data_IF_905282140996
#
_entry.id   IF_905282140996
#
_cell.length_a   1.000
_cell.length_b   1.000
_cell.length_c   1.000
_cell.angle_alpha   90.00
_cell.angle_beta   90.00
_cell.angle_gamma   90.00
#
_symmetry.space_group_name_H-M   'P 1'
#
loop_
_entity.id
_entity.type
_entity.pdbx_description
1 polymer ?
#
# COMPACT_ATOMS: atom_id res chain seq x y z
N UNK A 1 -32.59 -13.09 -21.94
CA UNK A 1 -33.41 -13.00 -20.92
C UNK A 1 -33.81 -11.68 -20.98
N UNK A 2 -35.07 -11.25 -20.75
CA UNK A 2 -36.27 -10.21 -20.92
C UNK A 2 -35.36 -8.88 -19.95
N UNK A 3 -35.12 -7.61 -21.06
CA UNK A 3 -35.19 -6.32 -20.46
C UNK A 3 -36.55 -5.54 -20.60
N UNK A 4 -37.34 -5.36 -19.49
CA UNK A 4 -38.46 -4.93 -19.33
C UNK A 4 -38.29 -3.80 -18.98
N UNK A 5 -38.27 -2.70 -19.64
CA UNK A 5 -38.65 -1.23 -19.08
C UNK A 5 -39.93 -0.78 -19.17
N UNK A 6 -40.56 -0.82 -17.96
CA UNK A 6 -42.07 -0.16 -17.48
C UNK A 6 -41.54 1.25 -17.57
N UNK A 7 -42.90 1.92 -18.36
CA UNK A 7 -42.57 3.56 -18.24
C UNK A 7 -43.95 3.04 -17.87
N UNK A 8 -44.53 4.30 -17.15
CA UNK A 8 -45.99 4.97 -16.87
C UNK A 8 -46.07 6.18 -16.79
N UNK A 9 -46.79 6.69 -17.92
CA UNK A 9 -47.12 8.29 -18.35
C UNK A 9 -48.74 8.56 -17.43
N UNK A 10 -48.30 9.63 -16.30
CA UNK A 10 -49.60 10.42 -15.99
C UNK A 10 -49.81 11.62 -17.03
N UNK A 11 -50.89 11.90 -17.44
CA UNK A 11 -51.14 12.82 -18.07
C UNK A 11 -51.95 13.75 -17.45
N UNK A 12 -51.62 15.04 -16.82
CA UNK A 12 -52.44 15.69 -16.57
C UNK A 12 -52.67 17.00 -17.24
N UNK A 13 -54.31 17.03 -17.66
CA UNK A 13 -54.03 18.56 -18.96
C UNK A 13 -54.72 19.74 -18.21
N UNK A 14 -53.88 20.92 -18.58
CA UNK A 14 -54.16 22.25 -18.42
C UNK A 14 -53.40 22.94 -18.75
N UNK A 15 -54.27 23.42 -19.80
CA UNK A 15 -53.77 24.73 -20.68
C UNK A 15 -52.46 25.43 -21.16
N UNK A 16 -51.88 25.81 -22.33
CA UNK A 16 -50.66 26.62 -22.42
C UNK A 16 -49.32 26.17 -22.10
N UNK A 17 -48.45 26.15 -22.73
CA UNK A 17 -47.23 26.05 -22.36
C UNK A 17 -46.44 24.75 -22.06
N UNK A 18 -46.46 24.20 -22.92
CA UNK A 18 -45.53 22.51 -22.83
C UNK A 18 -43.96 23.57 -22.55
N UNK A 19 -43.63 23.58 -21.24
CA UNK A 19 -42.18 23.49 -20.60
C UNK A 19 -42.35 21.84 -20.17
N UNK A 20 -41.83 21.14 -20.84
CA UNK A 20 -40.73 19.45 -20.61
C UNK A 20 -39.56 20.25 -19.34
N UNK A 21 -40.81 19.85 -17.87
CA UNK A 21 -39.74 20.09 -16.74
C UNK A 21 -39.07 18.31 -17.01
N UNK A 22 -37.95 18.64 -17.48
CA UNK A 22 -37.23 16.49 -17.11
C UNK A 22 -37.09 16.81 -15.92
N UNK A 23 -37.44 16.66 -14.50
CA UNK A 23 -37.53 15.85 -13.09
C UNK A 23 -36.22 15.01 -13.11
N UNK A 24 -35.13 15.61 -13.25
CA UNK A 24 -34.23 13.99 -13.02
C UNK A 24 -34.54 13.56 -12.61
N UNK A 25 -35.06 11.96 -12.22
CA UNK A 25 -35.24 10.92 -11.00
C UNK A 25 -34.07 10.99 -10.13
N UNK A 26 -34.17 11.76 -8.69
CA UNK A 26 -33.06 11.58 -8.14
C UNK A 26 -32.40 10.17 -8.27
N UNK A 27 -31.02 10.30 -8.56
CA UNK A 27 -30.05 8.74 -9.12
C UNK A 27 -30.07 7.97 -7.85
N UNK A 28 -30.34 6.60 -7.93
CA UNK A 28 -30.97 6.06 -6.81
C UNK A 28 -29.25 5.62 -6.71
N UNK A 29 -28.70 5.93 -5.43
CA UNK A 29 -27.46 5.89 -4.98
C UNK A 29 -27.10 4.29 -4.87
N UNK A 30 -26.22 4.16 -6.09
CA UNK A 30 -25.41 2.72 -5.74
C UNK A 30 -24.82 2.70 -4.74
N UNK A 31 -25.08 1.52 -3.31
CA UNK A 31 -24.09 1.35 -2.73
C UNK A 31 -23.41 0.27 -3.16
N UNK A 32 -21.99 0.73 -2.97
CA UNK A 32 -20.51 -0.11 -3.17
C UNK A 32 -20.21 -0.76 -1.66
N UNK A 33 -20.20 -1.98 -1.72
CA UNK A 33 -19.72 -3.21 -0.97
C UNK A 33 -17.97 -3.50 -0.99
N UNK A 34 -17.40 -2.23 0.61
CA UNK A 34 -16.33 -2.17 0.58
C UNK A 34 -15.72 -3.41 1.65
N UNK A 35 -14.89 -4.21 1.44
CA UNK A 35 -14.38 -5.37 2.23
C UNK A 35 -12.81 -4.86 2.36
N UNK A 36 -12.40 -4.55 3.58
CA UNK A 36 -11.30 -4.61 4.07
C UNK A 36 -10.28 -5.50 4.80
N UNK A 37 -8.70 -5.59 4.89
CA UNK A 37 -8.43 -6.34 5.70
C UNK A 37 -7.72 -6.38 6.80
N UNK A 38 -7.92 -6.58 7.93
CA UNK A 38 -7.51 -6.36 9.36
C UNK A 38 -6.27 -7.03 9.67
N UNK A 39 -5.57 -6.72 10.14
CA UNK A 39 -4.49 -8.07 10.60
C UNK A 39 -4.85 -7.69 12.19
N UNK A 40 -5.36 -8.27 12.86
CA UNK A 40 -5.93 -8.20 14.49
C UNK A 40 -5.98 -9.77 14.94
N UNK A 41 -5.30 -9.78 15.89
CA UNK A 41 -5.29 -10.87 17.05
C UNK A 41 -6.51 -10.72 18.48
N UNK A 42 -6.96 -9.83 18.03
CA UNK A 42 -7.93 -9.32 19.54
C UNK A 42 -9.21 -9.52 18.67
N UNK A 43 -10.38 -9.64 19.84
CA UNK A 43 -12.06 -9.43 19.26
C UNK A 43 -12.54 -8.41 19.00
N UNK A 44 -12.71 -8.13 18.05
CA UNK A 44 -13.39 -6.58 17.43
C UNK A 44 -14.48 -5.69 18.32
N UNK A 45 -14.34 -5.10 18.89
CA UNK A 45 -15.79 -4.42 19.70
C UNK A 45 -16.39 -3.09 18.79
N UNK A 46 -15.74 -2.67 18.24
CA UNK A 46 -15.91 -1.42 17.17
C UNK A 46 -14.95 -1.30 15.92
N UNK A 47 -15.87 -1.24 14.78
CA UNK A 47 -14.86 -1.17 13.21
C UNK A 47 -15.72 -0.01 12.77
N UNK A 48 -14.58 0.82 11.98
CA UNK A 48 -15.10 1.72 11.13
C UNK A 48 -14.49 1.80 10.26
N UNK A 49 -15.03 2.20 8.65
CA UNK A 49 -14.65 2.19 7.89
C UNK A 49 -13.92 3.53 7.39
N UNK A 50 -13.27 3.50 6.85
CA UNK A 50 -12.55 5.29 6.24
C UNK A 50 -12.34 5.12 4.79
N UNK A 51 -12.47 6.04 3.83
CA UNK A 51 -12.25 6.70 2.84
C UNK A 51 -11.29 7.63 2.64
N UNK A 52 -10.13 7.71 1.73
CA UNK A 52 -9.60 8.76 1.58
C UNK A 52 -9.68 9.30 -0.44
N UNK A 53 -10.15 10.00 -0.20
CA UNK A 53 -10.18 10.81 -1.75
C UNK A 53 -9.37 12.13 -1.73
N UNK A 54 -8.00 11.78 -2.19
CA UNK A 54 -7.30 12.35 -2.59
C UNK A 54 -7.23 14.01 -3.55
N UNK A 55 -8.11 13.55 -4.06
CA UNK A 55 -8.25 14.18 -5.29
C UNK A 55 -9.57 15.53 -4.67
N UNK A 56 -9.75 15.68 -3.65
CA UNK A 56 -11.26 16.40 -3.43
C UNK A 56 -10.62 16.97 -1.96
N UNK A 57 -10.79 18.46 -1.90
CA UNK A 57 -10.36 19.94 -1.30
C UNK A 57 -10.97 19.85 0.68
N UNK A 58 -12.03 18.33 0.50
CA UNK A 58 -12.36 18.18 1.66
C UNK A 58 -12.26 16.92 1.88
N UNK A 59 -11.44 16.39 2.86
CA UNK A 59 -10.82 15.10 3.11
C UNK A 59 -11.68 14.24 3.98
N UNK A 60 -12.42 13.97 3.28
CA UNK A 60 -14.16 13.19 3.93
C UNK A 60 -13.51 11.40 4.31
N UNK A 61 -13.01 11.84 5.66
CA UNK A 61 -13.22 10.29 6.68
C UNK A 61 -14.84 10.45 6.88
N UNK A 62 -15.54 9.48 5.31
CA UNK A 62 -17.02 8.55 6.26
C UNK A 62 -17.00 7.76 6.43
N UNK A 63 -17.04 7.92 8.04
CA UNK A 63 -17.38 7.09 9.44
C UNK A 63 -18.54 6.30 9.56
N UNK A 64 -18.47 5.45 8.61
CA UNK A 64 -20.19 4.61 8.27
C UNK A 64 -19.81 3.65 9.74
N UNK A 65 -21.14 3.52 10.63
CA UNK A 65 -21.28 3.00 11.81
C UNK A 65 -21.54 1.73 11.44
N UNK A 66 -21.91 1.10 9.96
CA UNK A 66 -22.78 0.18 9.55
C UNK A 66 -21.97 -0.92 9.13
N UNK A 67 -20.19 -1.06 9.72
CA UNK A 67 -19.33 -1.89 9.45
C UNK A 67 -19.42 -3.56 10.20
N UNK A 68 -19.51 -4.54 9.14
CA UNK A 68 -20.24 -6.00 9.92
C UNK A 68 -18.03 -5.84 9.68
N UNK A 69 -17.71 -6.82 10.97
CA UNK A 69 -16.95 -7.37 10.98
C UNK A 69 -17.02 -9.13 10.89
N UNK A 70 -16.17 -9.94 9.97
CA UNK A 70 -16.22 -11.07 9.59
C UNK A 70 -14.43 -11.61 9.78
N UNK A 71 -14.70 -12.99 11.16
CA UNK A 71 -13.37 -13.70 10.89
C UNK A 71 -12.79 -14.14 9.96
N UNK A 72 -11.29 -13.85 9.71
CA UNK A 72 -11.01 -15.12 8.26
C UNK A 72 -9.91 -15.80 8.72
N UNK A 73 -9.79 -15.66 9.59
CA UNK A 73 -8.39 -16.65 10.84
C UNK A 73 -7.84 -15.88 11.92
N UNK A 74 -7.43 -16.78 12.60
CA UNK A 74 -6.40 -16.19 14.34
C UNK A 74 -6.13 -14.89 14.18
N UNK A 75 -5.40 -14.25 13.06
CA UNK A 75 -4.61 -13.14 13.03
C UNK A 75 -5.20 -12.15 11.69
N UNK A 76 -6.38 -12.22 11.16
CA UNK A 76 -6.93 -11.34 10.09
C UNK A 76 -8.63 -11.35 10.72
N UNK A 77 -8.91 -10.01 10.23
CA UNK A 77 -10.37 -9.86 10.63
C UNK A 77 -10.97 -8.98 9.10
N UNK A 78 -11.70 -9.11 8.47
CA UNK A 78 -12.56 -8.78 7.21
C UNK A 78 -13.17 -7.46 7.71
N UNK A 79 -13.21 -6.24 7.33
CA UNK A 79 -14.41 -5.49 7.83
C UNK A 79 -14.71 -5.17 6.81
N UNK A 80 -16.39 -5.37 6.36
CA UNK A 80 -17.29 -4.42 5.12
C UNK A 80 -18.43 -3.65 5.29
N UNK A 81 -17.89 -2.66 4.90
CA UNK A 81 -18.55 -1.27 4.67
C UNK A 81 -19.50 -1.24 3.74
N UNK A 82 -20.40 -0.50 3.28
CA UNK A 82 -21.08 0.23 2.49
C UNK A 82 -20.17 1.55 2.46
N UNK A 83 -20.52 1.85 0.66
CA UNK A 83 -19.99 3.38 0.12
C UNK A 83 -20.83 3.86 -0.80
N UNK A 84 -21.19 5.15 -0.86
CA UNK A 84 -21.96 5.57 -2.20
C UNK A 84 -21.04 5.88 -2.95
N UNK A 85 -21.49 5.12 -3.98
CA UNK A 85 -20.45 5.27 -5.29
C UNK A 85 -20.62 6.57 -5.98
N UNK A 86 -21.38 7.31 -5.69
CA UNK A 86 -21.23 8.81 -6.47
C UNK A 86 -19.85 9.42 -5.69
N UNK A 87 -19.36 9.29 -4.52
CA UNK A 87 -18.73 9.51 -3.80
C UNK A 87 -17.32 9.39 -4.06
N UNK A 88 -17.54 8.06 -5.21
CA UNK A 88 -16.12 7.40 -5.15
C UNK A 88 -15.26 8.11 -6.72
N UNK A 89 -14.35 8.79 -6.56
CA UNK A 89 -13.74 8.78 -7.62
C UNK A 89 -12.48 8.31 -8.11
N UNK A 90 -11.97 8.43 -9.36
CA UNK A 90 -10.74 7.55 -10.22
C UNK A 90 -9.72 6.93 -8.94
N UNK A 91 -9.40 7.90 -7.82
CA UNK A 91 -8.24 7.65 -6.83
C UNK A 91 -8.64 7.69 -5.53
N UNK A 92 -9.88 7.05 -5.45
CA UNK A 92 -10.53 6.78 -4.16
C UNK A 92 -9.76 5.79 -3.24
N UNK A 93 -9.56 5.72 -1.81
CA UNK A 93 -8.93 4.92 -1.08
C UNK A 93 -10.06 4.49 -0.35
N UNK A 94 -9.78 3.14 0.36
CA UNK A 94 -10.53 2.44 1.76
C UNK A 94 -9.55 1.96 2.67
N UNK A 95 -9.87 2.15 3.54
CA UNK A 95 -9.15 1.59 4.96
C UNK A 95 -10.27 0.97 6.18
N UNK A 96 -9.75 0.39 7.17
CA UNK A 96 -11.18 0.14 8.41
C UNK A 96 -10.13 0.25 9.64
N UNK A 97 -10.41 1.16 10.49
CA UNK A 97 -9.86 0.88 11.78
C UNK A 97 -10.72 -0.27 12.67
N UNK A 98 -10.07 -0.73 13.42
CA UNK A 98 -10.89 -1.47 14.85
C UNK A 98 -10.36 -1.32 15.76
N UNK A 99 -11.40 -1.41 16.96
CA UNK A 99 -11.04 -1.06 18.56
C UNK A 99 -11.37 -2.24 19.14
N UNK A 100 -10.75 -2.75 20.35
CA UNK A 100 -10.99 -3.62 21.08
C UNK A 100 -11.58 -3.28 22.26
N UNK A 101 -12.49 -3.52 23.53
CA UNK A 101 -12.68 -2.89 24.77
C UNK A 101 -11.70 -3.07 25.50
N UNK A 102 -10.34 -3.36 25.08
CA UNK A 102 -9.58 -3.25 26.16
C UNK A 102 -8.46 -1.33 25.52
N UNK A 103 -8.93 -1.45 24.62
CA UNK A 103 -8.23 0.14 24.04
C UNK A 103 -7.23 -0.37 23.02
N UNK A 104 -6.97 -1.80 22.30
CA UNK A 104 -6.38 -2.14 21.53
C UNK A 104 -6.74 -1.76 20.20
N UNK A 105 -6.21 -1.44 19.04
CA UNK A 105 -6.59 -0.62 17.40
C UNK A 105 -5.88 -1.16 16.76
N UNK A 106 -6.33 -1.63 15.75
CA UNK A 106 -5.63 -1.84 14.35
C UNK A 106 -5.93 -1.73 13.06
N UNK A 107 -5.33 -0.80 12.10
CA UNK A 107 -5.50 -0.59 10.74
C UNK A 107 -5.42 -1.47 9.94
N UNK A 108 -6.36 -1.33 8.92
CA UNK A 108 -6.81 -2.24 7.87
C UNK A 108 -5.66 -1.74 6.95
N UNK A 109 -5.29 -2.96 5.78
CA UNK A 109 -4.66 -2.86 4.61
C UNK A 109 -4.95 -1.31 3.71
N UNK A 110 -4.85 -0.35 3.41
CA UNK A 110 -5.11 0.64 2.52
C UNK A 110 -5.39 -0.29 0.91
N UNK A 111 -6.66 -0.21 0.46
CA UNK A 111 -6.95 -0.13 -1.26
C UNK A 111 -7.51 0.73 -1.45
N UNK A 112 -7.40 0.40 -2.90
CA UNK A 112 -8.02 1.75 -4.00
C UNK A 112 -9.56 0.72 -4.32
N UNK A 113 -10.45 1.78 -4.28
CA UNK A 113 -11.67 1.44 -4.57
C UNK A 113 -11.87 1.73 -5.84
N UNK A 114 -12.78 1.36 -6.40
CA UNK A 114 -13.16 1.61 -7.88
C UNK A 114 -14.35 1.16 -8.14
N UNK A 115 -15.25 2.58 -8.78
CA UNK A 115 -16.76 2.35 -8.90
C UNK A 115 -17.17 1.65 -9.74
N UNK A 116 -16.25 0.84 -10.59
CA UNK A 116 -16.68 0.49 -12.04
C UNK A 116 -16.14 -1.43 -11.07
N UNK A 117 -15.99 -1.61 -10.91
CA UNK A 117 -15.08 -3.08 -10.15
C UNK A 117 -16.52 -3.75 -9.85
N UNK A 118 -16.35 -4.96 -10.86
CA UNK A 118 -17.25 -6.11 -10.33
C UNK A 118 -16.90 -6.58 -9.01
N UNK A 119 -17.81 -6.74 -8.25
CA UNK A 119 -17.37 -7.60 -7.03
C UNK A 119 -17.17 -8.81 -6.96
N UNK A 120 -15.38 -8.82 -7.26
CA UNK A 120 -14.55 -9.54 -7.13
C UNK A 120 -13.16 -9.42 -5.96
N UNK A 121 -13.40 -10.04 -4.46
CA UNK A 121 -12.49 -9.96 -3.91
C UNK A 121 -11.30 -10.51 -4.62
N UNK A 122 -10.40 -9.24 -4.44
CA UNK A 122 -9.26 -9.54 -4.60
C UNK A 122 -8.17 -9.01 -3.47
N UNK A 123 -8.04 -10.17 -2.45
CA UNK A 123 -7.21 -10.15 -1.51
C UNK A 123 -5.92 -10.88 -2.38
N UNK A 124 -4.67 -10.11 -2.59
CA UNK A 124 -3.47 -11.07 -2.70
C UNK A 124 -3.37 -11.82 -4.37
N UNK A 125 -4.19 -10.65 -5.45
CA UNK A 125 -3.48 -10.66 -6.80
C UNK A 125 -2.72 -9.43 -7.01
N UNK A 126 -1.21 -9.26 -6.87
CA UNK A 126 -0.73 -8.66 -7.75
C UNK A 126 -1.50 -8.84 -9.42
N UNK A 127 -1.59 -7.33 -10.13
CA UNK A 127 -2.71 -7.45 -10.93
C UNK A 127 -2.09 -8.34 -11.99
N UNK A 128 -2.76 -9.45 -12.12
CA UNK A 128 -2.15 -10.53 -13.29
C UNK A 128 -2.84 -9.73 -14.54
N UNK A 129 -2.63 -8.63 -15.29
CA UNK A 129 -2.55 -7.93 -16.64
C UNK A 129 -2.98 -8.87 -17.34
N UNK A 130 -4.27 -9.23 -17.89
CA UNK A 130 -4.61 -10.29 -18.65
C UNK A 130 -4.02 -10.01 -20.17
N UNK A 131 -3.18 -10.98 -20.31
CA UNK A 131 -2.32 -10.85 -21.51
C UNK A 131 -3.07 -10.72 -22.64
N UNK A 132 -3.96 -9.69 -23.47
CA UNK A 132 -4.21 -9.93 -24.46
C UNK A 132 -3.60 -10.71 -25.31
N UNK A 133 -4.76 -11.34 -25.65
CA UNK A 133 -4.98 -12.44 -26.85
C UNK A 133 -4.28 -12.04 -28.29
N UNK A 134 -3.69 -12.05 -28.20
CA UNK A 134 -2.34 -11.35 -29.65
C UNK A 134 -3.17 -11.67 -31.32
N UNK A 135 -4.30 -11.30 -31.15
CA UNK A 135 -4.92 -11.62 -32.70
C UNK A 135 -4.32 -11.10 -33.61
N UNK A 136 -3.73 -9.51 -33.16
CA UNK A 136 -3.08 -8.21 -33.79
C UNK A 136 -1.81 -8.43 -34.25
N UNK A 137 -1.14 -8.71 -34.93
CA UNK A 137 0.75 -8.88 -35.29
C UNK A 137 1.05 -7.38 -35.27
N UNK A 138 0.28 -6.24 -34.71
CA UNK A 138 0.89 -5.26 -34.37
C UNK A 138 1.52 -5.37 -32.88
N UNK A 139 0.51 -6.03 -31.91
CA UNK A 139 0.77 -6.12 -30.98
C UNK A 139 1.88 -7.21 -30.51
N UNK A 140 1.72 -8.20 -31.36
CA UNK A 140 2.70 -9.37 -31.24
C UNK A 140 4.04 -9.06 -31.60
N UNK A 141 4.74 -7.85 -32.69
CA UNK A 141 5.85 -6.71 -32.84
C UNK A 141 6.11 -6.54 -31.30
N UNK A 142 5.47 -5.58 -30.81
CA UNK A 142 5.35 -4.76 -29.27
C UNK A 142 5.82 -5.97 -28.42
N UNK A 143 5.21 -6.75 -28.18
CA UNK A 143 5.33 -7.80 -27.23
C UNK A 143 6.79 -8.72 -27.20
N UNK A 144 7.10 -8.96 -28.23
CA UNK A 144 8.55 -8.87 -28.52
C UNK A 144 10.09 -8.59 -28.13
N UNK A 145 9.54 -7.13 -28.28
CA UNK A 145 10.33 -5.80 -27.20
C UNK A 145 9.77 -5.88 -26.11
N UNK A 146 8.83 -5.77 -25.57
CA UNK A 146 8.90 -5.66 -24.06
C UNK A 146 9.27 -7.15 -23.47
N UNK A 147 9.40 -8.62 -24.20
CA UNK A 147 9.97 -9.74 -23.94
C UNK A 147 11.87 -9.43 -23.98
N UNK A 148 12.22 -8.69 -24.72
CA UNK A 148 13.77 -8.51 -25.16
C UNK A 148 14.32 -7.34 -23.43
N UNK A 149 13.18 -6.19 -23.16
CA UNK A 149 13.53 -5.13 -22.06
C UNK A 149 13.31 -6.28 -21.12
N UNK A 150 12.39 -7.17 -20.64
CA UNK A 150 12.34 -8.06 -19.49
C UNK A 150 14.12 -9.22 -19.45
N UNK A 151 14.32 -9.19 -20.34
CA UNK A 151 15.61 -10.34 -20.40
C UNK A 151 16.70 -9.17 -20.39
N UNK A 152 16.69 -7.76 -21.11
CA UNK A 152 17.99 -6.87 -20.54
C UNK A 152 18.08 -6.84 -19.19
N UNK A 153 16.56 -6.67 -18.44
CA UNK A 153 16.06 -6.46 -17.17
C UNK A 153 17.05 -7.51 -16.47
N UNK A 154 16.69 -8.80 -16.88
CA UNK A 154 17.22 -10.11 -16.11
C UNK A 154 18.74 -10.04 -16.10
N UNK A 155 19.25 -9.95 -17.32
CA UNK A 155 20.60 -9.86 -17.43
C UNK A 155 21.64 -9.08 -16.66
N UNK A 156 20.83 -7.89 -16.20
CA UNK A 156 21.51 -6.70 -15.62
C UNK A 156 22.01 -6.76 -14.59
N UNK A 157 20.35 -7.43 -13.87
CA UNK A 157 20.20 -7.58 -12.36
C UNK A 157 21.01 -8.99 -12.04
N UNK A 158 21.54 -9.47 -13.00
CA UNK A 158 22.36 -11.19 -12.74
C UNK A 158 23.87 -10.47 -13.10
N UNK A 159 24.33 -9.60 -13.58
CA UNK A 159 25.69 -8.79 -13.89
C UNK A 159 25.74 -8.19 -12.24
N UNK A 160 24.77 -7.01 -11.58
CA UNK A 160 24.85 -6.56 -10.80
C UNK A 160 25.20 -7.27 -9.58
N UNK A 161 24.19 -8.36 -9.42
CA UNK A 161 24.49 -9.81 -8.45
C UNK A 161 25.94 -9.82 -8.47
N UNK A 162 26.59 -10.33 -9.42
CA UNK A 162 27.99 -10.57 -9.93
C UNK A 162 29.02 -9.88 -9.12
N UNK A 163 28.60 -8.76 -9.58
CA UNK A 163 29.50 -7.60 -9.11
C UNK A 163 29.54 -7.23 -7.78
N UNK A 164 28.14 -7.16 -7.29
CA UNK A 164 27.72 -7.47 -5.68
C UNK A 164 28.82 -8.46 -4.70
N UNK A 165 29.06 -9.64 -5.52
CA UNK A 165 29.36 -10.77 -4.58
C UNK A 165 30.84 -10.71 -4.82
N UNK A 166 31.17 -9.60 -6.32
CA UNK A 166 32.94 -9.77 -6.46
C UNK A 166 33.20 -8.58 -5.68
N UNK A 167 32.88 -7.64 -5.12
CA UNK A 167 32.56 -6.75 -4.59
C UNK A 167 32.48 -6.69 -2.58
N UNK A 168 31.44 -7.77 -2.29
CA UNK A 168 31.82 -8.08 -1.41
C UNK A 168 32.14 -9.38 -1.01
N UNK A 169 33.75 -9.45 -1.04
CA UNK A 169 34.69 -10.73 -0.90
C UNK A 169 34.37 -11.11 0.90
N UNK A 170 35.20 -12.77 1.12
CA UNK A 170 34.74 -12.85 2.06
C UNK A 170 35.38 -12.58 3.56
N UNK A 171 36.37 -11.39 3.05
CA UNK A 171 36.88 -10.69 4.12
C UNK A 171 36.05 -9.46 4.64
N UNK A 172 35.56 -8.54 3.32
CA UNK A 172 34.81 -7.63 3.91
C UNK A 172 33.35 -7.77 4.15
N UNK A 173 32.81 -9.26 4.16
CA UNK A 173 31.62 -10.18 4.78
C UNK A 173 31.76 -9.77 6.12
N UNK A 174 32.99 -10.78 6.64
CA UNK A 174 33.52 -10.83 7.71
C UNK A 174 33.45 -9.31 8.61
N UNK A 175 34.28 -8.18 8.36
CA UNK A 175 34.24 -7.35 8.67
C UNK A 175 32.97 -6.39 9.09
N UNK A 176 31.82 -6.77 8.07
CA UNK A 176 30.50 -6.20 8.26
C UNK A 176 29.61 -6.81 8.81
N UNK A 177 29.85 -8.11 9.33
CA UNK A 177 29.47 -8.94 10.79
C UNK A 177 29.45 -8.26 11.61
N UNK A 178 31.50 -8.07 11.91
CA UNK A 178 31.72 -7.48 12.87
C UNK A 178 31.20 -6.35 13.43
N UNK A 179 30.95 -5.21 12.10
CA UNK A 179 30.28 -4.33 12.49
C UNK A 179 28.76 -4.32 12.81
N UNK A 180 28.42 -5.31 12.48
CA UNK A 180 26.72 -4.86 13.01
C UNK A 180 26.16 -5.51 14.50
N UNK A 181 27.38 -6.52 14.94
CA UNK A 181 27.69 -6.77 16.25
C UNK A 181 28.21 -5.90 17.20
N UNK A 182 29.11 -5.29 17.02
CA UNK A 182 29.72 -3.96 17.31
C UNK A 182 28.57 -2.76 17.65
N UNK A 183 27.44 -2.55 16.65
CA UNK A 183 26.65 -1.67 16.69
C UNK A 183 25.18 -2.01 17.47
N UNK A 184 25.45 -3.37 17.40
CA UNK A 184 23.83 -4.03 18.58
C UNK A 184 22.65 -4.13 17.14
N UNK A 185 23.43 -4.08 15.92
CA UNK A 185 22.08 -4.53 15.24
C UNK A 185 22.23 -6.04 14.80
N UNK A 186 21.52 -6.95 16.00
CA UNK A 186 20.78 -7.83 15.83
C UNK A 186 19.45 -8.02 14.69
N UNK A 187 20.23 -8.92 13.55
CA UNK A 187 19.26 -9.20 12.50
C UNK A 187 19.00 -11.38 12.50
N UNK A 188 17.82 -11.82 12.31
CA UNK A 188 17.35 -13.31 12.51
C UNK A 188 18.39 -13.49 11.63
N UNK A 189 18.87 -13.48 10.22
CA UNK A 189 19.77 -13.85 9.05
C UNK A 189 20.47 -13.57 9.10
N UNK A 190 22.18 -14.15 8.94
CA UNK A 190 23.09 -14.04 8.62
C UNK A 190 23.47 -12.70 7.26
N UNK A 191 24.49 -12.16 7.68
CA UNK A 191 24.63 -11.26 6.28
C UNK A 191 25.56 -11.95 5.46
N UNK A 192 24.71 -11.58 3.88
CA UNK A 192 25.12 -12.45 2.98
C UNK A 192 24.44 -11.88 1.51
N UNK A 193 25.56 -12.47 0.55
CA UNK A 193 25.66 -11.79 -0.35
C UNK A 193 24.06 -11.81 -1.13
N UNK A 194 23.84 -13.24 -1.11
CA UNK A 194 22.26 -13.37 -1.52
C UNK A 194 21.44 -12.85 -0.83
N UNK A 195 21.24 -12.23 0.07
CA UNK A 195 19.76 -11.20 0.55
C UNK A 195 19.40 -10.82 -0.28
N UNK A 196 18.14 -10.39 0.01
CA UNK A 196 17.27 -9.02 -0.81
C UNK A 196 17.52 -8.03 -1.04
N UNK A 197 17.76 -7.52 -1.96
CA UNK A 197 18.26 -6.26 -2.40
C UNK A 197 18.12 -5.27 -1.39
N UNK A 198 16.58 -5.02 -1.05
CA UNK A 198 16.26 -4.40 -0.36
C UNK A 198 16.79 -4.42 1.46
N UNK A 199 16.37 -5.56 1.93
CA UNK A 199 16.82 -5.90 3.06
C UNK A 199 18.96 -5.59 2.76
N UNK A 200 19.61 -6.00 2.23
CA UNK A 200 20.92 -5.36 1.88
C UNK A 200 21.22 -4.20 2.14
N UNK A 201 20.21 -3.20 0.95
CA UNK A 201 20.71 -2.26 1.06
C UNK A 201 20.46 -1.19 2.63
N UNK A 202 19.78 -2.07 3.32
CA UNK A 202 19.19 -1.10 4.32
C UNK A 202 19.62 -1.79 5.78
N UNK A 203 20.18 -2.79 5.60
CA UNK A 203 21.27 -2.94 6.49
C UNK A 203 23.10 -2.44 6.59
N UNK A 204 22.77 -2.31 5.16
CA UNK A 204 24.49 -1.32 4.81
C UNK A 204 24.16 0.20 5.28
N UNK A 205 23.17 0.84 5.29
CA UNK A 205 22.89 1.98 4.82
C UNK A 205 23.12 2.33 6.83
N UNK A 206 22.28 1.42 7.54
CA UNK A 206 22.29 2.00 8.83
C UNK A 206 23.49 1.47 9.89
N UNK A 207 24.58 0.48 8.97
CA UNK A 207 26.39 0.39 9.23
C UNK A 207 26.53 1.86 8.85
N UNK A 208 26.34 2.11 7.96
CA UNK A 208 27.34 3.46 7.33
C UNK A 208 26.78 4.61 7.95
N UNK A 209 25.48 4.97 8.63
CA UNK A 209 25.11 5.91 8.90
C UNK A 209 25.71 6.06 10.91
N UNK A 210 25.90 4.62 11.66
CA UNK A 210 26.69 3.93 12.38
C UNK A 210 28.07 4.50 12.38
N UNK A 211 28.94 4.02 11.60
CA UNK A 211 30.01 4.97 11.56
C UNK A 211 30.22 6.50 11.44
N UNK A 212 29.47 7.16 10.67
CA UNK A 212 29.40 8.65 10.31
C UNK A 212 29.40 8.74 11.74
N UNK A 213 27.99 8.50 12.67
CA UNK A 213 28.10 9.00 14.22
C UNK A 213 29.40 8.94 14.59
N UNK A 214 30.18 7.73 14.67
CA UNK A 214 31.62 7.17 15.61
C UNK A 214 32.47 8.23 15.19
N UNK A 215 32.69 8.43 13.81
CA UNK A 215 33.17 9.90 13.48
C UNK A 215 33.11 10.96 13.68
N UNK A 216 32.01 11.26 14.01
CA UNK A 216 31.34 12.62 14.17
C UNK A 216 31.96 12.37 15.74
N UNK A 217 31.43 11.54 17.03
CA UNK A 217 32.31 11.55 17.96
C UNK A 217 33.30 11.80 18.45
N UNK A 218 34.47 11.15 17.39
CA UNK A 218 35.96 11.09 17.55
C UNK A 218 36.17 12.44 17.23
N UNK A 219 35.71 13.47 16.36
CA UNK A 219 36.44 14.72 16.02
C UNK A 219 36.11 15.72 17.39
N UNK A 220 35.27 15.39 18.09
CA UNK A 220 34.83 16.40 19.17
C UNK A 220 35.26 16.04 20.73
N UNK A 221 36.02 14.85 20.85
CA UNK A 221 36.78 14.28 22.24
C UNK A 221 37.71 15.20 22.03
N UNK A 222 38.61 15.78 21.42
CA UNK A 222 39.71 16.47 21.36
C UNK A 222 39.70 17.88 21.72
N UNK A 223 39.32 18.04 23.14
CA UNK A 223 39.43 18.99 23.66
C UNK A 223 40.14 18.78 24.90
N UNK A 224 41.42 18.40 25.49
CA UNK A 224 41.65 18.74 26.74
C UNK A 224 41.67 19.66 27.70
N UNK A 225 40.79 20.48 28.45
CA UNK A 225 40.78 21.56 29.05
C UNK A 225 41.96 21.05 29.96
N UNK A 226 42.76 22.26 29.33
CA UNK A 226 44.44 22.07 30.00
C UNK A 226 43.77 22.91 31.31
N UNK A 227 44.00 21.66 32.85
CA UNK A 227 44.34 21.90 34.16
C UNK A 227 45.21 22.70 34.41
N UNK A 228 44.98 24.50 34.38
CA UNK A 228 45.44 25.31 35.20
C UNK A 228 45.73 25.27 36.80
N UNK A 229 46.79 24.34 37.00
CA UNK A 229 46.93 24.33 38.44
C UNK A 229 48.08 25.50 38.58
N UNK A 230 47.63 26.62 39.48
CA UNK A 230 49.40 27.11 40.05
C UNK A 230 48.24 27.97 41.44
N UNK A 231 48.44 26.94 42.33
CA UNK A 231 48.27 27.35 43.97
C UNK A 231 50.15 28.09 44.52
N UNK A 232 50.37 28.52 45.36
CA UNK A 232 50.23 28.90 46.23
C UNK A 232 48.97 29.47 47.08
#
# INVERSE_FOLDING_TARGET
MRNSSNTYYQLSLLGLFLVWICIPQQAKTEELKVDVLVPADFQPHSAVGIILNPNETHRYAITDLNSQVRRKNEKELIVSFYVNSAQIGADTYATALISSEQGNSAFGTVRRVNANAPDKNVINIIPACPLPEVNNPVLAAQTSQIQQLIQLRKEKRHLLRKMLKDALDEETLSKIKMLEKLFGLNYESPFSSDLPALELSTRLSRIAIALENVDYHKQFQVTPTARAGSAP
#
